data_IF_549446844750
#
_entry.id   IF_549446844750
#
_cell.length_a   1.000
_cell.length_b   1.000
_cell.length_c   1.000
_cell.angle_alpha   90.00
_cell.angle_beta   90.00
_cell.angle_gamma   90.00
#
_symmetry.space_group_name_H-M   'P 1'
#
loop_
_entity.id
_entity.type
_entity.pdbx_description
1 polymer ?
#
# COMPACT_ATOMS: atom_id res chain seq x y z
N UNK A 1 13.55 20.19 -5.47
CA UNK A 1 12.86 18.80 -6.92
C UNK A 1 11.77 19.06 -7.62
N UNK A 2 11.74 19.48 -8.86
CA UNK A 2 10.29 18.86 -9.72
C UNK A 2 9.67 18.08 -9.49
N UNK A 3 8.47 17.64 -8.97
CA UNK A 3 7.80 16.49 -8.69
C UNK A 3 7.30 16.52 -10.18
N UNK A 4 7.18 14.74 -10.42
CA UNK A 4 6.19 14.74 -11.45
C UNK A 4 4.42 14.61 -11.09
N UNK A 5 3.82 15.64 -11.57
CA UNK A 5 2.50 15.81 -11.79
C UNK A 5 1.54 15.06 -11.98
N UNK A 6 2.53 13.61 -12.50
CA UNK A 6 1.73 13.05 -12.44
C UNK A 6 2.20 11.47 -12.52
N UNK A 7 2.02 9.68 -11.92
CA UNK A 7 2.16 8.84 -11.27
C UNK A 7 2.27 8.15 -12.76
N UNK A 8 4.00 8.15 -13.22
CA UNK A 8 4.09 6.92 -14.67
C UNK A 8 4.06 5.41 -14.19
N UNK A 9 4.82 5.14 -13.43
CA UNK A 9 5.10 3.68 -13.26
C UNK A 9 4.99 3.53 -11.45
N UNK A 10 5.13 2.40 -10.97
CA UNK A 10 5.36 1.60 -10.27
C UNK A 10 6.72 1.86 -9.09
N UNK A 11 7.76 2.26 -9.69
CA UNK A 11 8.93 2.80 -9.31
C UNK A 11 8.44 4.26 -8.59
N UNK A 12 7.98 5.05 -9.46
CA UNK A 12 6.56 6.67 -9.04
C UNK A 12 6.65 6.17 -7.40
N UNK A 13 5.53 5.21 -8.08
CA UNK A 13 4.51 5.03 -6.51
C UNK A 13 5.44 4.87 -5.55
N UNK A 14 6.03 4.29 -5.46
CA UNK A 14 7.27 3.71 -4.25
C UNK A 14 8.22 4.62 -3.65
N UNK A 15 8.64 5.70 -5.06
CA UNK A 15 9.25 6.47 -4.15
C UNK A 15 8.45 7.78 -3.81
N UNK A 16 7.30 7.87 -4.42
CA UNK A 16 5.99 8.82 -3.56
C UNK A 16 6.03 8.42 -1.65
N UNK A 17 5.89 7.24 -1.84
CA UNK A 17 5.22 6.34 -0.70
C UNK A 17 6.38 6.81 0.22
N UNK A 18 7.71 6.21 0.26
CA UNK A 18 8.81 6.65 0.71
C UNK A 18 9.02 7.63 1.67
N UNK A 19 8.72 9.32 0.38
CA UNK A 19 9.22 10.03 0.86
C UNK A 19 7.85 10.42 1.64
N UNK A 20 6.36 10.20 1.37
CA UNK A 20 5.32 10.34 2.40
C UNK A 20 5.59 9.87 3.91
N UNK A 21 6.04 8.44 3.85
CA UNK A 21 6.44 7.85 4.94
C UNK A 21 7.51 8.49 5.55
N UNK A 22 8.25 9.15 5.24
CA UNK A 22 9.53 9.81 5.95
C UNK A 22 9.12 10.69 6.29
N UNK A 23 8.39 12.01 5.94
CA UNK A 23 6.97 12.63 6.34
C UNK A 23 6.71 12.35 7.37
N UNK A 24 5.78 11.77 7.65
CA UNK A 24 5.00 11.17 9.23
C UNK A 24 6.03 10.51 9.73
N UNK A 25 7.15 10.07 9.66
CA UNK A 25 8.25 9.79 10.74
C UNK A 25 8.70 11.34 11.65
N UNK A 26 9.50 12.14 11.07
CA UNK A 26 9.52 14.01 11.33
C UNK A 26 8.36 14.20 11.83
N UNK A 27 7.36 14.54 11.42
CA UNK A 27 6.54 15.73 11.96
C UNK A 27 4.93 15.30 12.85
N UNK A 28 4.75 13.44 12.53
CA UNK A 28 3.73 13.04 13.26
C UNK A 28 4.37 11.39 13.83
N UNK A 29 5.34 11.21 14.75
CA UNK A 29 5.64 10.13 14.89
C UNK A 29 4.49 9.07 15.68
N UNK A 30 3.89 10.05 16.48
CA UNK A 30 2.58 9.34 16.83
C UNK A 30 1.38 8.50 15.65
N UNK A 31 1.39 8.79 14.91
CA UNK A 31 0.45 8.85 13.90
C UNK A 31 0.66 6.97 13.32
N UNK A 32 -0.32 6.20 12.77
CA UNK A 32 -0.29 5.43 12.83
C UNK A 32 -0.14 4.60 11.71
N UNK A 33 -0.34 5.52 10.67
CA UNK A 33 -0.06 5.74 9.19
C UNK A 33 1.40 4.96 8.57
N UNK A 34 2.77 5.56 9.09
CA UNK A 34 3.88 5.08 8.52
C UNK A 34 4.17 3.65 8.33
N UNK A 35 3.59 2.88 9.28
CA UNK A 35 3.52 1.18 9.75
C UNK A 35 2.35 1.08 8.31
N UNK A 36 1.51 1.14 8.16
CA UNK A 36 0.30 1.10 7.17
C UNK A 36 1.36 1.45 5.79
N UNK A 37 1.34 2.80 5.27
CA UNK A 37 2.41 3.23 4.27
C UNK A 37 3.37 2.22 3.83
N UNK A 38 4.31 1.81 4.74
CA UNK A 38 5.36 1.18 4.56
C UNK A 38 4.96 -0.34 4.18
N UNK A 39 3.55 -1.11 4.65
CA UNK A 39 2.74 -1.93 4.37
C UNK A 39 2.54 -1.87 2.40
N UNK A 40 1.84 -0.94 2.64
CA UNK A 40 1.43 -0.41 1.19
C UNK A 40 2.68 -0.45 0.29
N UNK A 41 3.48 0.22 0.20
CA UNK A 41 4.94 0.20 -0.40
C UNK A 41 5.88 -1.21 -0.48
N UNK A 42 5.25 -2.12 0.27
CA UNK A 42 6.15 -3.66 -0.15
C UNK A 42 5.14 -4.46 -0.95
N UNK A 43 3.94 -3.75 -0.91
CA UNK A 43 2.78 -4.61 -1.70
C UNK A 43 2.64 -4.10 -3.36
N UNK A 44 3.51 -2.88 -3.49
CA UNK A 44 3.54 -2.31 -4.81
C UNK A 44 4.74 -2.69 -5.58
N UNK A 45 5.52 -3.67 -5.14
CA UNK A 45 7.00 -3.95 -6.17
C UNK A 45 6.56 -5.35 -5.99
N UNK A 46 5.07 -6.68 -5.36
CA UNK A 46 5.32 -7.91 -5.68
C UNK A 46 3.57 -7.61 -6.78
N UNK A 47 3.93 -9.02 -7.58
CA UNK A 47 2.77 -9.70 -8.52
C UNK A 47 1.88 -10.41 -7.12
N UNK A 48 1.34 -9.62 -5.92
CA UNK A 48 1.26 -9.79 -4.57
C UNK A 48 0.31 -10.61 -4.70
N UNK A 49 -1.15 -10.56 -5.53
CA UNK A 49 -2.38 -11.16 -5.87
C UNK A 49 -2.17 -12.93 -6.47
N UNK A 50 -1.64 -12.46 -7.70
CA UNK A 50 -1.12 -13.43 -8.21
C UNK A 50 -0.31 -14.69 -7.54
N UNK A 51 0.54 -14.30 -6.39
CA UNK A 51 1.05 -15.17 -5.85
C UNK A 51 0.80 -15.71 -4.94
N UNK A 52 -0.32 -14.83 -3.83
CA UNK A 52 -1.32 -15.50 -3.24
C UNK A 52 -2.49 -16.34 -3.42
N UNK A 53 -3.30 -15.92 -4.66
CA UNK A 53 -4.24 -16.59 -5.36
C UNK A 53 -3.73 -18.40 -6.14
N UNK A 54 -2.13 -18.43 -6.16
CA UNK A 54 -1.52 -19.54 -6.18
C UNK A 54 -1.33 -20.31 -5.36
N UNK A 55 -0.80 -19.93 -4.18
CA UNK A 55 -0.40 -19.88 -2.85
C UNK A 55 -1.45 -20.50 -1.83
N UNK A 56 -1.98 -19.52 -1.72
CA UNK A 56 -3.38 -19.78 -0.91
C UNK A 56 -4.46 -18.83 -1.15
N UNK A 57 -5.49 -19.91 -1.77
CA UNK A 57 -6.90 -18.96 -2.78
C UNK A 57 -8.03 -18.75 -1.53
N UNK A 58 -8.06 -19.03 -0.27
CA UNK A 58 -8.52 -18.43 0.82
C UNK A 58 -7.77 -17.29 1.21
N UNK A 59 -6.68 -16.61 1.68
CA UNK A 59 -6.20 -15.96 1.93
C UNK A 59 -6.46 -14.53 1.29
N UNK A 60 -6.97 -14.74 0.12
CA UNK A 60 -7.54 -13.42 -0.60
C UNK A 60 -8.31 -12.51 -0.09
N UNK A 61 -9.68 -13.47 0.36
CA UNK A 61 -10.87 -12.75 1.23
C UNK A 61 -10.18 -12.13 2.67
N UNK A 62 -9.49 -13.00 2.91
CA UNK A 62 -8.62 -12.24 4.27
C UNK A 62 -8.08 -10.85 4.03
N UNK A 63 -7.34 -11.11 2.84
CA UNK A 63 -6.28 -10.09 2.68
C UNK A 63 -7.36 -8.34 2.34
N UNK A 64 -8.16 -8.70 1.22
CA UNK A 64 -9.59 -7.77 0.78
C UNK A 64 -9.63 -6.97 1.98
N UNK A 65 -10.37 -7.80 3.08
CA UNK A 65 -10.73 -7.18 4.02
C UNK A 65 -9.31 -6.46 5.21
N UNK A 66 -8.43 -7.40 5.47
CA UNK A 66 -7.18 -6.39 5.95
C UNK A 66 -6.74 -4.83 4.58
N UNK A 67 -6.74 -5.47 3.66
CA UNK A 67 -5.90 -3.99 2.93
C UNK A 67 -7.44 -3.16 2.36
N UNK A 68 -8.84 -2.74 3.34
CA UNK A 68 -9.71 -2.01 3.43
C UNK A 68 -10.46 -2.13 1.46
N UNK A 69 -10.62 -3.11 1.02
CA UNK A 69 -10.74 -3.23 -0.08
C UNK A 69 -12.55 -4.34 -0.40
N UNK A 70 -12.38 -4.59 1.17
CA UNK A 70 -13.89 -5.94 1.10
C UNK A 70 -15.13 -4.35 0.99
N UNK A 71 -16.28 -4.51 -0.46
CA UNK A 71 -17.10 -3.61 -0.91
C UNK A 71 -17.88 -4.06 0.73
N UNK A 72 -18.42 -2.66 1.20
CA UNK A 72 -19.20 -2.93 1.85
C UNK A 72 -20.66 -3.30 1.69
N UNK A 73 -21.14 -4.02 1.79
CA UNK A 73 -22.32 -4.49 1.50
C UNK A 73 -23.44 -3.29 2.15
N UNK A 74 -24.41 -2.91 1.28
CA UNK A 74 -25.14 -1.93 1.66
C UNK A 74 -26.47 -3.16 1.66
N UNK A 75 -27.14 -3.02 2.90
CA UNK A 75 -28.49 -3.49 3.31
C UNK A 75 -28.31 -2.63 4.84
#
# INVERSE_FOLDING_TARGET
>A
ASYPEVIRNRDDVVEILGRICHWYQVNEPASPLPALLERAQRLVSKDFMALIKELAPEGVAQYRSIAGLAVGEGT
#
